data_IF_679817636647
#
_entry.id   IF_679817636647
#
_cell.length_a   1.000
_cell.length_b   1.000
_cell.length_c   1.000
_cell.angle_alpha   90.00
_cell.angle_beta   90.00
_cell.angle_gamma   90.00
#
_symmetry.space_group_name_H-M   'P 1'
#
loop_
_entity.id
_entity.type
_entity.pdbx_description
1 polymer ?
#
# COMPACT_ATOMS: atom_id res chain seq x y z
N UNK A 1 8.27 10.78 -17.94
CA UNK A 1 9.10 10.08 -18.58
C UNK A 1 8.36 8.58 -17.45
N UNK A 2 7.92 7.43 -18.32
CA UNK A 2 7.63 6.70 -17.80
C UNK A 2 8.92 5.56 -17.90
N UNK A 3 9.08 4.70 -16.98
CA UNK A 3 10.20 3.87 -16.81
C UNK A 3 9.82 2.43 -17.31
N UNK A 4 9.43 2.00 -18.10
CA UNK A 4 8.44 0.71 -19.00
C UNK A 4 9.78 -0.15 -19.20
N UNK A 5 10.70 -0.56 -18.44
CA UNK A 5 11.48 -2.44 -18.90
C UNK A 5 9.87 -3.01 -18.82
N UNK A 6 9.77 -3.97 -19.50
CA UNK A 6 8.26 -4.56 -20.08
C UNK A 6 7.46 -4.58 -18.64
N UNK A 7 6.27 -4.23 -18.20
CA UNK A 7 5.47 -4.21 -17.08
C UNK A 7 5.41 -5.90 -16.98
N UNK A 8 5.42 -6.36 -17.96
CA UNK A 8 5.50 -7.36 -18.25
C UNK A 8 6.23 -8.35 -17.55
N UNK A 9 7.44 -8.14 -17.36
CA UNK A 9 8.25 -9.01 -16.31
C UNK A 9 7.99 -8.17 -14.52
N UNK A 10 8.17 -7.21 -14.26
CA UNK A 10 8.13 -6.78 -12.74
C UNK A 10 7.19 -6.38 -12.31
N UNK A 11 6.24 -6.45 -13.08
CA UNK A 11 4.50 -5.68 -12.97
C UNK A 11 4.53 -4.96 -11.74
N UNK A 12 5.69 -3.91 -12.40
CA UNK A 12 5.64 -2.27 -11.71
C UNK A 12 5.50 -1.67 -12.71
N UNK A 13 4.99 -0.06 -12.34
CA UNK A 13 5.14 1.16 -12.82
C UNK A 13 4.86 2.34 -12.44
N UNK A 14 5.86 3.11 -12.12
CA UNK A 14 5.76 4.06 -12.10
C UNK A 14 4.93 5.65 -12.62
N UNK A 15 4.10 5.88 -11.73
CA UNK A 15 3.32 7.15 -12.52
C UNK A 15 3.56 8.90 -11.29
N UNK A 16 3.48 9.95 -12.20
CA UNK A 16 3.85 11.06 -11.96
C UNK A 16 2.61 11.88 -11.59
N UNK A 17 2.24 12.26 -10.37
CA UNK A 17 1.05 13.39 -10.42
C UNK A 17 1.54 14.50 -10.04
N UNK A 18 0.97 16.13 -10.77
CA UNK A 18 1.76 17.19 -10.76
C UNK A 18 0.95 17.63 -9.22
N UNK A 19 1.17 17.39 -8.58
CA UNK A 19 0.90 18.18 -6.84
C UNK A 19 1.62 17.76 -5.89
N UNK A 20 1.98 19.05 -5.12
CA UNK A 20 3.30 18.97 -3.94
C UNK A 20 2.25 18.86 -2.30
N UNK A 21 3.19 17.87 -1.31
CA UNK A 21 2.71 17.52 -0.25
C UNK A 21 1.77 16.60 -0.23
N UNK A 22 1.48 16.10 -0.47
CA UNK A 22 0.16 14.93 -0.90
C UNK A 22 1.11 14.11 -0.18
N UNK A 23 0.14 12.86 0.94
CA UNK A 23 0.18 12.17 1.89
C UNK A 23 1.22 10.98 0.92
N UNK A 24 2.13 10.42 1.63
CA UNK A 24 3.02 9.08 1.77
C UNK A 24 3.09 8.10 2.36
N UNK A 25 3.35 7.11 2.29
CA UNK A 25 3.73 5.59 2.77
C UNK A 25 5.33 6.13 2.14
N UNK A 26 5.86 5.14 3.81
CA UNK A 26 7.49 5.21 4.17
C UNK A 26 7.43 3.21 3.03
N UNK A 27 8.56 3.11 2.16
CA UNK A 27 8.56 2.05 1.98
C UNK A 27 9.69 1.12 2.68
N UNK A 28 9.60 -0.11 3.08
CA UNK A 28 10.44 -0.77 3.53
C UNK A 28 11.81 -1.08 3.37
N UNK A 29 13.61 -0.36 3.49
CA UNK A 29 14.50 -0.39 3.06
C UNK A 29 15.09 -1.31 2.59
N UNK A 30 14.46 -2.79 3.34
CA UNK A 30 14.78 -4.31 3.13
C UNK A 30 13.82 -4.97 2.78
N UNK A 31 13.73 -6.15 2.64
CA UNK A 31 13.10 -7.67 2.51
C UNK A 31 13.04 -8.05 4.06
N UNK A 32 12.62 -7.67 5.03
CA UNK A 32 12.65 -8.66 6.98
C UNK A 32 11.73 -9.35 7.44
N UNK A 33 11.05 -9.45 6.46
CA UNK A 33 9.58 -10.56 6.91
C UNK A 33 9.67 -11.52 7.37
N UNK A 34 9.58 -12.56 8.57
CA UNK A 34 9.96 -13.78 8.83
C UNK A 34 8.15 -14.24 8.78
N UNK A 35 8.58 -15.37 8.47
CA UNK A 35 6.73 -16.65 8.41
C UNK A 35 6.09 -16.21 9.54
N UNK A 36 5.12 -15.96 9.68
CA UNK A 36 3.57 -15.20 10.13
C UNK A 36 3.70 -13.68 10.61
N UNK A 37 4.65 -12.86 10.46
CA UNK A 37 4.52 -11.68 10.55
C UNK A 37 3.11 -10.92 9.98
N UNK A 38 2.47 -10.40 10.57
CA UNK A 38 1.16 -9.67 10.02
C UNK A 38 1.65 -8.68 9.73
N UNK A 39 0.49 -8.45 8.24
CA UNK A 39 0.36 -7.85 7.34
C UNK A 39 -1.05 -7.18 6.67
N UNK A 40 -1.21 -6.38 6.63
CA UNK A 40 -1.85 -5.41 6.21
C UNK A 40 -2.11 -4.93 4.83
N UNK A 41 -3.29 -5.34 3.56
CA UNK A 41 -3.37 -5.00 2.63
C UNK A 41 -4.47 -3.83 2.22
N UNK A 42 -4.17 -3.11 1.74
CA UNK A 42 -5.16 -1.83 1.26
C UNK A 42 -5.55 -1.86 0.03
N UNK A 43 -7.00 -1.72 -0.47
CA UNK A 43 -6.83 -1.57 -2.04
C UNK A 43 -8.83 -1.54 -2.01
N UNK A 44 -9.00 -1.06 -3.47
CA UNK A 44 -10.40 -1.22 -3.92
C UNK A 44 -10.53 -2.56 -4.24
N UNK A 45 -10.60 -3.51 -3.34
CA UNK A 45 -11.42 -5.00 -4.28
C UNK A 45 -12.89 -4.50 -5.42
N UNK A 46 -12.40 -5.18 -6.97
CA UNK A 46 -13.38 -4.83 -7.39
C UNK A 46 -14.80 -5.67 -7.17
N UNK A 47 -15.00 -6.95 -6.12
CA UNK A 47 -15.87 -7.76 -5.52
C UNK A 47 -16.51 -6.86 -4.67
N UNK A 48 -16.10 -5.79 -4.21
CA UNK A 48 -16.60 -4.75 -3.43
C UNK A 48 -17.22 -3.50 -4.00
N UNK A 49 -16.15 -2.91 -5.16
CA UNK A 49 -16.96 -2.22 -5.42
C UNK A 49 -17.44 -2.15 -6.92
N UNK A 50 -18.16 -3.89 -7.18
CA UNK A 50 -18.80 -4.14 -8.26
C UNK A 50 -19.87 -4.89 -7.65
N UNK A 51 -20.25 -4.42 -6.15
CA UNK A 51 -21.34 -5.68 -5.56
C UNK A 51 -22.63 -4.61 -5.48
N UNK A 52 -23.93 -5.42 -5.87
CA UNK A 52 -24.73 -4.58 -6.40
C UNK A 52 -25.79 -4.23 -5.02
N UNK A 53 -25.67 -4.40 -3.96
CA UNK A 53 -26.59 -4.56 -2.76
C UNK A 53 -25.64 -3.24 -1.92
N UNK A 54 -24.23 -2.52 -2.04
CA UNK A 54 -23.85 -1.58 -1.87
C UNK A 54 -23.91 -0.14 -2.47
N UNK A 55 -23.62 0.60 -0.90
CA UNK A 55 -23.75 2.25 -1.65
C UNK A 55 -22.27 2.40 -2.51
N UNK A 56 -22.85 2.40 -3.86
CA UNK A 56 -21.65 2.73 -5.20
C UNK A 56 -20.63 4.20 -4.76
N UNK A 57 -21.37 4.83 -4.13
CA UNK A 57 -20.73 6.36 -4.07
C UNK A 57 -19.57 6.00 -3.00
N UNK A 58 -20.04 5.29 -1.92
CA UNK A 58 -18.87 5.20 -0.51
C UNK A 58 -18.06 4.38 -0.63
N UNK A 59 -18.43 3.17 -1.72
CA UNK A 59 -16.81 2.07 -1.71
C UNK A 59 -16.26 2.70 -2.83
N UNK A 60 -16.53 3.49 -3.76
CA UNK A 60 -15.52 3.85 -4.31
C UNK A 60 -14.43 5.16 -3.84
N UNK A 61 -14.70 5.29 -2.53
CA UNK A 61 -13.70 6.57 -1.84
C UNK A 61 -13.40 5.68 -0.39
N UNK A 62 -13.99 4.58 -0.36
CA UNK A 62 -13.33 3.78 0.89
C UNK A 62 -12.69 2.34 0.48
N UNK A 63 -11.17 2.99 0.65
CA UNK A 63 -10.49 1.40 0.49
C UNK A 63 -10.96 0.46 1.42
N UNK A 64 -10.83 -1.07 0.97
CA UNK A 64 -10.64 -2.15 2.45
C UNK A 64 -9.36 -2.42 2.68
N UNK A 65 -9.74 -2.90 3.97
CA UNK A 65 -8.33 -3.25 4.35
C UNK A 65 -8.34 -4.68 5.03
N UNK A 66 -6.95 -5.64 4.70
CA UNK A 66 -7.78 -7.01 4.74
C UNK A 66 -6.53 -7.59 5.86
N UNK A 67 -6.50 -8.07 6.42
CA UNK A 67 -5.08 -8.86 7.02
C UNK A 67 -4.52 -10.11 7.56
N UNK A 68 -3.46 -10.33 7.09
CA UNK A 68 -2.99 -12.32 7.00
C UNK A 68 -1.48 -11.64 7.72
N UNK A 69 -0.96 -12.75 7.42
CA UNK A 69 0.53 -13.70 7.67
C UNK A 69 1.55 -13.26 6.34
N UNK A 70 2.49 -12.88 6.59
CA UNK A 70 3.81 -13.50 5.73
C UNK A 70 3.49 -15.14 6.07
N UNK A 71 3.53 -15.63 4.52
CA UNK A 71 4.22 -16.84 4.87
C UNK A 71 6.01 -17.34 4.19
N UNK A 72 6.30 -16.99 3.27
CA UNK A 72 7.87 -16.86 3.03
C UNK A 72 7.94 -16.24 1.77
N UNK A 73 9.32 -16.13 1.27
CA UNK A 73 9.47 -15.14 -0.11
C UNK A 73 9.82 -16.45 -0.99
N UNK A 74 9.35 -15.61 -2.18
CA UNK A 74 9.39 -16.48 -3.54
C UNK A 74 9.85 -15.54 -4.51
N UNK A 75 10.10 -16.47 -6.11
CA UNK A 75 10.84 -15.69 -7.11
C UNK A 75 10.11 -16.39 -8.20
N UNK A 76 9.70 -15.07 -8.86
CA UNK A 76 9.20 -15.35 -10.53
C UNK A 76 9.59 -15.88 -11.21
N UNK A 77 9.24 -16.93 -12.13
CA UNK A 77 10.05 -16.91 -13.22
C UNK A 77 10.66 -16.27 -14.04
N UNK A 78 9.83 -15.15 -13.76
CA UNK A 78 10.54 -13.85 -15.09
C UNK A 78 11.96 -12.91 -14.09
N UNK A 79 12.24 -13.64 -12.65
CA UNK A 79 13.48 -13.02 -12.12
C UNK A 79 13.06 -11.98 -11.21
N UNK A 80 12.22 -11.11 -11.16
CA UNK A 80 11.44 -10.20 -9.91
C UNK A 80 11.50 -11.34 -8.60
N UNK A 81 11.73 -10.96 -7.31
CA UNK A 81 11.50 -11.37 -6.15
C UNK A 81 9.74 -11.18 -5.53
N UNK A 82 9.29 -11.65 -4.81
CA UNK A 82 7.77 -11.82 -4.12
C UNK A 82 8.02 -12.26 -3.11
N UNK A 83 6.95 -11.75 -2.44
CA UNK A 83 6.65 -12.88 -1.71
C UNK A 83 5.13 -13.34 -1.13
N UNK A 84 4.60 -14.42 -0.54
CA UNK A 84 3.41 -15.24 -0.36
C UNK A 84 2.81 -14.67 0.74
N UNK A 85 1.58 -14.56 1.02
CA UNK A 85 0.84 -14.21 1.94
C UNK A 85 -0.66 -14.58 1.98
N UNK A 86 -0.91 -14.96 3.29
CA UNK A 86 -2.54 -15.43 3.40
C UNK A 86 -3.27 -14.38 3.41
N UNK A 87 -2.94 -13.35 3.56
CA UNK A 87 -3.62 -11.81 3.39
C UNK A 87 -4.76 -11.76 2.28
N UNK A 88 -5.90 -11.97 2.52
CA UNK A 88 -6.68 -11.78 1.42
C UNK A 88 -7.19 -10.90 0.51
N UNK A 89 -6.62 -10.96 -0.66
CA UNK A 89 -6.43 -9.92 -1.64
C UNK A 89 -6.96 -10.53 -3.34
N UNK A 90 -7.56 -9.68 -4.17
CA UNK A 90 -8.49 -10.05 -5.21
C UNK A 90 -8.43 -9.14 -6.50
N UNK A 91 -9.09 -9.29 -7.44
CA UNK A 91 -9.01 -8.55 -8.31
C UNK A 91 -9.22 -6.81 -8.47
N UNK A 92 -8.82 -5.75 -8.14
CA UNK A 92 -8.88 -4.75 -8.01
C UNK A 92 -7.98 -3.81 -7.00
N UNK A 93 -7.08 -5.45 -6.13
CA UNK A 93 -6.13 -4.84 -5.00
C UNK A 93 -4.30 -4.29 -5.80
N UNK A 94 -4.36 -5.36 -7.41
CA UNK A 94 -3.43 -5.00 -7.84
C UNK A 94 -2.62 -3.85 -7.50
N UNK A 95 -1.60 -3.14 -7.31
CA UNK A 95 -0.89 -2.01 -7.22
C UNK A 95 -1.68 -1.30 -5.89
N UNK A 96 -2.25 -2.04 -5.14
CA UNK A 96 -2.02 -1.34 -3.86
C UNK A 96 -0.99 -2.02 -2.48
N UNK A 97 -0.67 -1.21 -1.57
CA UNK A 97 0.15 -1.06 -0.55
C UNK A 97 -0.25 -2.69 0.32
N UNK A 98 0.74 -3.50 0.72
CA UNK A 98 1.06 -4.25 1.94
C UNK A 98 1.61 -3.69 2.54
N UNK A 99 0.91 -3.28 4.36
CA UNK A 99 2.37 -3.04 5.40
C UNK A 99 2.24 -3.65 6.40
N UNK A 100 3.66 -3.24 6.80
CA UNK A 100 4.02 -4.01 8.34
C UNK A 100 3.11 -3.18 9.45
N UNK A 101 3.51 -4.17 10.78
CA UNK A 101 2.97 -3.11 12.18
C UNK A 101 3.41 -1.80 12.29
N UNK A 102 4.56 -1.82 11.47
CA UNK A 102 5.33 0.11 11.38
C UNK A 102 4.62 0.91 10.81
N UNK A 103 3.63 0.46 9.42
CA UNK A 103 3.02 1.61 8.76
C UNK A 103 4.02 1.51 7.76
N UNK A 104 4.81 0.66 7.48
CA UNK A 104 5.83 0.69 5.99
C UNK A 104 5.23 -0.40 5.40
N UNK A 105 5.08 0.20 3.98
CA UNK A 105 4.71 -0.81 2.59
C UNK A 105 6.50 -1.75 2.39
N UNK A 106 5.86 -2.98 2.86
CA UNK A 106 6.55 -3.90 2.54
C UNK A 106 6.37 -4.65 1.27
N UNK A 107 5.19 -4.92 0.64
CA UNK A 107 5.28 -4.87 -0.82
C UNK A 107 3.58 -4.66 -1.37
N UNK A 108 3.77 -4.65 -2.63
CA UNK A 108 2.70 -4.23 -3.46
C UNK A 108 2.09 -6.08 -4.25
N UNK A 109 0.52 -5.43 -3.82
CA UNK A 109 0.04 -6.44 -4.16
C UNK A 109 0.00 -6.78 -5.82
N UNK A 110 -0.11 -8.30 -6.38
CA UNK A 110 0.34 -8.03 -8.01
C UNK A 110 -0.88 -9.52 -8.30
N UNK A 111 -0.35 -10.39 -7.94
CA UNK A 111 -1.28 -11.53 -8.55
C UNK A 111 -1.73 -12.70 -7.34
N UNK A 112 -2.53 -13.56 -7.74
CA UNK A 112 -3.51 -14.35 -6.88
C UNK A 112 -3.19 -15.61 -7.42
N UNK A 113 -3.54 -16.99 -6.54
CA UNK A 113 -3.89 -18.07 -7.06
C UNK A 113 -4.95 -18.20 -7.76
N UNK A 114 -4.77 -19.24 -8.75
CA UNK A 114 -5.94 -19.50 -9.90
C UNK A 114 -6.12 -21.06 -9.75
N UNK A 115 -7.41 -21.56 -9.42
CA UNK A 115 -7.87 -22.98 -9.56
C UNK A 115 -7.68 -23.03 -11.19
N UNK A 116 -6.80 -24.25 -11.60
CA UNK A 116 -6.66 -24.37 -12.94
C UNK A 116 -7.98 -24.94 -13.40
N UNK A 117 -8.57 -25.95 -13.22
CA UNK A 117 -9.74 -26.26 -13.22
C UNK A 117 -10.52 -25.44 -13.40
N UNK A 118 -11.19 -24.94 -12.65
CA UNK A 118 -12.49 -24.07 -12.52
C UNK A 118 -12.77 -22.49 -12.85
N UNK A 119 -11.51 -22.05 -12.96
CA UNK A 119 -10.80 -20.66 -13.17
C UNK A 119 -10.28 -19.65 -12.18
N UNK A 120 -11.80 -20.05 -11.01
CA UNK A 120 -11.44 -19.29 -9.37
C UNK A 120 -10.33 -19.02 -8.36
N UNK A 121 -10.20 -18.16 -7.91
CA UNK A 121 -9.20 -17.65 -7.01
C UNK A 121 -9.16 -18.46 -6.06
N UNK A 122 -7.80 -18.85 -5.80
CA UNK A 122 -7.51 -19.33 -4.21
C UNK A 122 -7.35 -18.75 -3.02
N UNK A 123 -7.99 -18.23 -1.78
CA UNK A 123 -7.94 -17.23 -0.71
C UNK A 123 -6.74 -18.47 -0.12
N UNK A 124 -5.66 -17.35 0.59
CA UNK A 124 -4.86 -17.52 1.68
C UNK A 124 -3.17 -18.21 0.86
N UNK A 125 -3.27 -17.97 -0.54
CA UNK A 125 -2.24 -18.46 -1.45
C UNK A 125 -1.94 -16.57 -2.26
N UNK A 126 -1.34 -15.99 -1.29
CA UNK A 126 -1.90 -14.64 -2.61
C UNK A 126 0.26 -13.90 -2.78
N UNK A 127 0.01 -12.87 -3.54
CA UNK A 127 1.42 -12.69 -3.62
C UNK A 127 1.59 -10.97 -3.89
N UNK A 128 2.44 -10.91 -3.62
CA UNK A 128 2.95 -9.63 -3.50
C UNK A 128 4.78 -9.03 -3.90
N UNK A 129 4.55 -7.80 -4.49
CA UNK A 129 6.01 -7.70 -5.30
C UNK A 129 6.72 -6.95 -4.26
N UNK A 130 7.85 -7.25 -3.58
CA UNK A 130 8.84 -7.36 -2.42
C UNK A 130 9.11 -5.62 -2.53
N UNK A 131 9.47 -5.41 -1.34
CA UNK A 131 9.85 -4.37 -1.12
C UNK A 131 11.63 -3.52 -1.63
N UNK A 132 12.05 -4.32 -1.60
CA UNK A 132 13.49 -4.44 -2.35
C UNK A 132 13.45 -4.18 -3.57
N UNK A 133 12.22 -4.74 -4.54
CA UNK A 133 12.12 -4.59 -6.28
C UNK A 133 11.56 -2.70 -5.94
N UNK A 134 10.65 -2.61 -4.93
CA UNK A 134 9.99 -1.04 -5.34
C UNK A 134 11.26 -0.03 -4.72
N UNK A 135 11.80 -0.22 -4.19
CA UNK A 135 13.13 0.25 -3.63
C UNK A 135 14.49 0.06 -5.05
N UNK A 136 14.20 -0.41 -6.19
CA UNK A 136 15.55 -0.59 -6.91
C UNK A 136 14.94 0.20 -7.92
N UNK A 137 13.35 0.44 -8.39
CA UNK A 137 12.93 0.78 -9.17
C UNK A 137 12.70 2.32 -8.59
N UNK A 138 12.49 2.77 -7.40
CA UNK A 138 12.64 3.65 -7.57
C UNK A 138 14.22 4.72 -7.81
N UNK A 139 14.98 3.90 -7.30
CA UNK A 139 16.53 4.37 -7.12
C UNK A 139 17.23 4.70 -8.43
N UNK A 140 16.92 3.46 -9.49
CA UNK A 140 16.89 3.44 -11.34
C UNK A 140 16.25 4.75 -11.46
N UNK A 141 15.44 5.31 -11.23
CA UNK A 141 14.91 6.48 -11.04
C UNK A 141 14.82 7.57 -10.74
N UNK A 142 15.84 7.95 -9.98
CA UNK A 142 16.21 8.77 -9.03
C UNK A 142 15.27 9.50 -8.41
N UNK A 143 13.89 8.35 -7.39
CA UNK A 143 13.29 9.04 -6.96
C UNK A 143 13.61 8.53 -5.05
N UNK A 144 13.15 9.71 -4.23
CA UNK A 144 13.57 9.81 -3.35
C UNK A 144 12.41 9.09 -2.57
N UNK A 145 11.98 8.23 -1.85
CA UNK A 145 10.83 7.71 -1.05
C UNK A 145 11.91 8.29 0.55
N UNK A 146 10.59 9.22 0.92
CA UNK A 146 10.72 10.05 2.72
C UNK A 146 9.05 10.48 2.74
N UNK A 147 9.37 10.57 4.14
CA UNK A 147 8.44 11.29 4.99
C UNK A 147 8.02 12.70 4.62
N UNK A 148 6.84 13.41 3.94
CA UNK A 148 6.92 14.71 3.45
C UNK A 148 6.35 15.63 5.19
N UNK A 149 5.85 16.61 4.98
CA UNK A 149 6.22 17.79 5.72
C UNK A 149 5.36 17.24 6.47
N UNK A 150 3.86 17.17 5.50
CA UNK A 150 2.29 16.55 5.86
C UNK A 150 2.29 15.54 6.47
N UNK A 151 2.82 14.54 6.61
CA UNK A 151 2.19 13.25 7.19
C UNK A 151 3.27 13.83 9.11
N UNK A 152 4.45 14.45 8.67
CA UNK A 152 4.97 14.58 9.93
C UNK A 152 4.53 15.02 11.25
N UNK A 153 3.56 16.47 10.83
CA UNK A 153 2.51 17.52 11.42
C UNK A 153 1.45 16.60 11.79
N UNK A 154 0.91 15.50 11.02
CA UNK A 154 -0.08 14.50 11.13
C UNK A 154 0.20 13.41 12.50
N UNK A 155 1.35 12.80 11.74
CA UNK A 155 2.43 12.08 12.72
C UNK A 155 2.28 12.59 14.50
N UNK A 156 2.87 14.06 14.26
CA UNK A 156 2.62 14.58 15.73
C UNK A 156 1.51 14.98 16.24
N UNK A 157 0.38 15.72 15.32
CA UNK A 157 -0.37 15.81 15.81
C UNK A 157 -1.12 14.48 16.57
N UNK A 158 -1.22 13.27 16.34
CA UNK A 158 -1.81 12.13 16.44
C UNK A 158 -1.53 11.71 18.16
N UNK A 159 -0.01 11.68 17.92
CA UNK A 159 1.05 11.64 18.94
C UNK A 159 0.61 12.49 20.06
N UNK A 160 0.38 14.03 20.02
CA UNK A 160 -0.09 14.45 20.98
C UNK A 160 -1.93 14.41 21.90
N UNK A 161 -2.30 14.20 20.32
CA UNK A 161 -4.03 13.41 20.74
C UNK A 161 -4.20 12.41 21.53
N UNK A 162 -3.16 11.62 21.36
CA UNK A 162 -3.29 9.97 22.03
C UNK A 162 -2.15 9.93 23.19
N UNK A 163 -1.72 11.42 23.43
CA UNK A 163 -1.09 11.49 25.26
C UNK A 163 -1.93 12.93 25.81
N UNK A 164 -3.43 13.23 25.41
CA UNK A 164 -4.37 14.36 26.31
C UNK A 164 -3.97 15.40 25.63
N UNK A 165 -3.09 15.70 24.91
CA UNK A 165 -2.53 17.51 25.00
C UNK A 165 -3.61 17.98 24.20
N UNK A 166 -4.75 17.92 24.10
CA UNK A 166 -5.63 18.44 22.75
C UNK A 166 -5.05 19.82 22.12
N UNK A 167 -4.63 20.47 23.37
CA UNK A 167 -4.23 22.31 22.61
C UNK A 167 -3.66 21.89 21.38
N UNK A 168 -2.76 21.65 21.89
CA UNK A 168 -1.43 21.13 20.60
C UNK A 168 -1.27 20.33 20.05
N UNK A 169 -2.25 19.11 19.62
CA UNK A 169 -2.59 18.61 18.57
C UNK A 169 -3.80 19.41 17.92
N UNK A 170 -4.53 19.75 18.27
CA UNK A 170 -5.47 21.22 17.89
C UNK A 170 -4.54 22.42 16.71
N UNK A 171 -3.77 22.79 17.63
CA UNK A 171 -2.62 23.28 16.83
C UNK A 171 -2.26 22.48 15.56
N UNK A 172 -1.31 21.79 15.77
CA UNK A 172 -0.80 21.07 14.58
C UNK A 172 -1.92 20.25 13.48
N UNK A 173 -3.20 19.84 13.56
CA UNK A 173 -4.35 19.92 13.21
C UNK A 173 -4.76 20.69 12.26
N UNK A 174 -4.41 22.31 12.59
CA UNK A 174 -4.42 23.32 12.00
C UNK A 174 -3.75 23.82 10.54
N UNK A 175 -2.26 23.46 11.34
CA UNK A 175 -1.26 23.53 10.44
C UNK A 175 -1.66 22.61 9.22
N UNK A 176 -1.65 21.03 9.66
CA UNK A 176 -2.25 20.28 9.16
C UNK A 176 -3.15 20.79 7.70
N UNK A 177 -4.06 21.07 8.08
CA UNK A 177 -5.23 21.85 6.83
C UNK A 177 -5.12 22.53 6.02
N UNK A 178 -3.91 23.91 6.88
CA UNK A 178 -3.30 24.90 5.51
C UNK A 178 -2.64 24.28 4.65
N UNK A 179 -1.38 23.24 5.14
CA UNK A 179 -0.79 23.01 4.01
C UNK A 179 -1.21 21.93 2.89
N UNK A 180 -2.67 21.08 3.43
CA UNK A 180 -3.36 20.17 2.08
C UNK A 180 -5.01 20.86 3.02
N UNK A 181 -5.62 21.49 2.39
CA UNK A 181 -6.70 22.11 2.71
C UNK A 181 -7.90 20.65 2.34
N UNK A 182 -7.58 20.44 0.76
CA UNK A 182 -8.15 18.97 -0.11
C UNK A 182 -8.00 17.94 1.37
N UNK A 183 -7.60 17.88 2.33
CA UNK A 183 -7.57 16.35 3.11
C UNK A 183 -9.42 15.73 3.41
N UNK A 184 -9.01 14.79 3.54
CA UNK A 184 -10.99 14.35 3.73
C UNK A 184 -11.30 13.99 4.95
N UNK A 185 -9.76 13.82 6.23
CA UNK A 185 -10.31 14.18 7.27
C UNK A 185 -10.05 14.91 8.88
N UNK A 186 -9.81 16.23 8.15
CA UNK A 186 -9.49 17.23 8.81
C UNK A 186 -9.99 18.45 8.80
#
# INVERSE_FOLDING_TARGET
MVDAKPAEVEDLAILKIEKQNLPSLIVASDDYLRTGDTIWALGYPGVVVQHGMLYRQQVLYTPSVTSGTFSNYRQKETGPKVFEATTPVTHGNSGGPAIDNTGKVVGVATFVSINPQFGHQIQGFNFFMAASLVNEILARNNIRNYQGPLMQIFEEALKLYFNKHYSAALEQFQKMRNLYPEFPYI
#
